data_IF_181241963968
#
_entry.id   IF_181241963968
#
_cell.length_a   1.000
_cell.length_b   1.000
_cell.length_c   1.000
_cell.angle_alpha   90.00
_cell.angle_beta   90.00
_cell.angle_gamma   90.00
#
_symmetry.space_group_name_H-M   'P 1'
#
loop_
_entity.id
_entity.type
_entity.pdbx_description
1 polymer ?
#
# COMPACT_ATOMS: atom_id res chain seq x y z
N UNK A 1 10.35 -31.85 59.66
CA UNK A 1 10.49 -32.79 58.44
C UNK A 1 11.03 -31.95 58.01
N UNK A 2 12.57 -32.56 56.92
CA UNK A 2 13.14 -31.81 56.00
C UNK A 2 12.65 -31.79 54.43
N UNK A 3 12.86 -30.63 53.99
CA UNK A 3 12.17 -30.02 52.74
C UNK A 3 13.36 -30.47 51.77
N UNK A 4 13.24 -31.36 50.85
CA UNK A 4 14.06 -31.84 49.33
C UNK A 4 13.09 -31.82 48.37
N UNK A 5 12.77 -30.62 47.21
CA UNK A 5 12.99 -30.46 45.93
C UNK A 5 13.11 -31.25 44.96
N UNK A 6 12.62 -31.74 43.87
CA UNK A 6 12.59 -32.58 42.24
C UNK A 6 11.95 -31.71 41.63
N UNK A 7 12.30 -31.21 40.68
CA UNK A 7 11.91 -30.70 39.27
C UNK A 7 12.34 -31.47 38.35
N UNK A 8 10.98 -31.69 37.71
CA UNK A 8 12.01 -32.97 36.39
C UNK A 8 11.20 -32.44 35.32
N UNK A 9 11.52 -31.46 34.76
CA UNK A 9 11.92 -31.44 33.35
C UNK A 9 10.52 -31.95 32.35
N UNK A 10 10.06 -30.27 31.25
CA UNK A 10 9.64 -30.38 30.57
C UNK A 10 8.34 -30.79 29.89
N UNK A 11 7.38 -30.02 30.19
CA UNK A 11 5.79 -30.21 29.87
C UNK A 11 5.81 -29.29 28.17
N UNK A 12 6.36 -29.99 26.84
CA UNK A 12 6.38 -29.34 25.83
C UNK A 12 5.03 -28.96 25.88
N UNK A 13 4.83 -27.56 26.31
CA UNK A 13 3.95 -26.47 25.47
C UNK A 13 3.76 -26.23 24.31
N UNK A 14 3.36 -26.94 23.32
CA UNK A 14 2.76 -26.91 22.07
C UNK A 14 2.64 -25.66 21.74
N UNK A 15 3.42 -24.49 22.08
CA UNK A 15 2.40 -23.11 21.48
C UNK A 15 2.13 -22.91 19.81
N UNK A 16 1.11 -23.37 19.64
CA UNK A 16 0.22 -23.04 17.88
C UNK A 16 0.83 -21.76 17.79
N UNK A 17 1.55 -21.19 17.71
CA UNK A 17 1.94 -20.08 16.40
C UNK A 17 0.76 -20.45 15.12
N UNK A 18 0.16 -20.16 15.66
CA UNK A 18 -0.95 -19.54 14.56
C UNK A 18 -0.40 -18.18 13.44
N UNK A 19 1.25 -18.32 13.00
CA UNK A 19 1.56 -17.59 12.26
C UNK A 19 0.42 -17.25 11.19
N UNK A 20 -0.15 -16.55 11.40
CA UNK A 20 -1.01 -15.50 10.58
C UNK A 20 -0.12 -15.13 9.60
N UNK A 21 0.05 -16.12 8.72
CA UNK A 21 0.60 -15.27 7.54
C UNK A 21 -0.04 -13.85 7.14
N UNK A 22 0.24 -12.39 7.30
CA UNK A 22 -0.36 -11.89 6.32
C UNK A 22 -0.16 -12.82 4.70
N UNK A 23 -1.78 -12.40 4.80
CA UNK A 23 -1.60 -13.42 2.61
C UNK A 23 -0.81 -11.85 2.41
N UNK A 24 -0.09 -12.74 1.52
CA UNK A 24 0.50 -11.60 0.85
C UNK A 24 -0.11 -11.14 -0.45
N UNK A 25 -0.50 -9.82 -0.19
CA UNK A 25 -1.39 -9.32 -1.46
C UNK A 25 -0.42 -8.85 -2.64
N UNK A 26 -1.40 -10.29 -3.24
CA UNK A 26 -0.58 -10.48 -4.57
C UNK A 26 -0.85 -9.41 -5.58
N UNK A 27 -0.91 -8.27 -5.08
CA UNK A 27 -1.44 -6.86 -5.92
C UNK A 27 -0.12 -6.64 -6.48
N UNK A 28 -0.15 -5.68 -7.78
CA UNK A 28 0.81 -5.08 -7.75
C UNK A 28 0.04 -3.34 -8.28
N UNK A 29 0.84 -2.29 -7.58
CA UNK A 29 0.32 -1.16 -8.08
C UNK A 29 1.30 -0.17 -8.91
N UNK A 30 1.30 0.20 -9.58
CA UNK A 30 2.16 0.68 -10.93
C UNK A 30 1.83 2.30 -10.84
N UNK A 31 2.16 3.48 -10.55
CA UNK A 31 1.95 4.51 -10.47
C UNK A 31 2.83 5.04 -11.63
N UNK A 32 2.69 6.44 -12.33
CA UNK A 32 3.26 6.82 -13.45
C UNK A 32 2.60 8.14 -13.56
N UNK A 33 3.89 9.56 -13.61
CA UNK A 33 3.33 11.20 -13.66
C UNK A 33 3.30 11.32 -15.44
N UNK A 34 2.08 11.51 -15.74
CA UNK A 34 1.39 11.97 -17.15
C UNK A 34 1.75 13.44 -17.34
N UNK A 35 1.59 14.42 -16.34
CA UNK A 35 1.85 15.39 -16.33
C UNK A 35 2.10 16.27 -15.22
N UNK A 36 2.64 17.14 -15.11
CA UNK A 36 2.89 18.54 -14.32
C UNK A 36 2.21 19.69 -14.67
N UNK A 37 1.17 20.33 -13.60
CA UNK A 37 0.39 21.74 -13.75
C UNK A 37 1.64 22.66 -13.82
N UNK A 38 2.23 23.29 -14.46
CA UNK A 38 2.67 24.62 -13.86
C UNK A 38 1.88 25.76 -13.97
N UNK A 39 1.77 25.58 -12.54
CA UNK A 39 0.61 27.05 -12.31
C UNK A 39 -0.05 26.91 -10.87
N UNK A 40 -0.73 25.66 -10.99
CA UNK A 40 -1.64 25.02 -9.98
C UNK A 40 -0.73 24.15 -8.85
N UNK A 41 0.44 23.91 -8.88
CA UNK A 41 0.96 22.97 -8.69
C UNK A 41 0.78 21.14 -8.27
N UNK A 42 0.34 20.87 -9.07
CA UNK A 42 -0.61 19.74 -9.48
C UNK A 42 0.24 18.90 -10.19
N UNK A 43 -0.24 17.61 -9.40
CA UNK A 43 0.88 16.01 -10.58
C UNK A 43 -0.45 15.28 -11.08
N UNK A 44 -0.36 15.17 -12.33
CA UNK A 44 -1.48 13.79 -12.89
C UNK A 44 -0.92 12.70 -12.75
N UNK A 45 -1.38 11.96 -12.26
CA UNK A 45 -1.16 10.20 -11.86
C UNK A 45 -1.91 9.12 -12.66
N UNK A 46 -1.15 8.75 -13.34
CA UNK A 46 -2.26 7.06 -13.85
C UNK A 46 -1.79 6.36 -12.66
N UNK A 47 -2.43 5.34 -12.20
CA UNK A 47 -2.34 4.16 -11.74
C UNK A 47 -3.04 3.02 -12.32
N UNK A 48 -2.31 1.81 -12.03
CA UNK A 48 -2.28 0.68 -13.15
C UNK A 48 -2.57 -0.14 -11.38
N UNK A 49 -3.74 -0.78 -11.54
CA UNK A 49 -3.80 -2.21 -10.55
C UNK A 49 -3.11 -3.39 -11.30
N UNK A 50 -2.38 -4.59 -10.91
CA UNK A 50 -2.97 -5.62 -11.39
C UNK A 50 -2.52 -6.74 -10.60
N UNK A 51 -3.36 -8.10 -11.01
CA UNK A 51 -3.01 -9.38 -10.05
C UNK A 51 -1.67 -9.68 -10.31
N UNK A 52 -1.08 -10.90 -9.30
CA UNK A 52 0.38 -11.28 -9.81
C UNK A 52 0.92 -11.95 -11.22
N UNK A 53 -0.62 -12.25 -11.91
CA UNK A 53 -0.64 -12.76 -12.80
C UNK A 53 -0.41 -11.69 -14.07
N UNK A 54 -0.27 -10.63 -13.76
CA UNK A 54 -0.05 -9.13 -14.14
C UNK A 54 -1.27 -8.79 -15.01
N UNK A 55 -2.41 -9.47 -14.89
CA UNK A 55 -3.72 -8.56 -15.46
C UNK A 55 -4.20 -7.78 -14.98
N UNK A 56 -4.20 -6.77 -15.90
CA UNK A 56 -4.94 -5.38 -15.17
C UNK A 56 -6.39 -5.16 -14.71
N UNK A 57 -6.10 -5.22 -13.40
CA UNK A 57 -7.56 -4.84 -12.63
C UNK A 57 -8.21 -3.65 -12.83
N UNK A 58 -7.60 -2.43 -12.69
CA UNK A 58 -7.93 -1.17 -12.46
C UNK A 58 -6.60 -0.34 -13.27
N UNK A 59 -7.31 1.20 -13.42
CA UNK A 59 -6.37 2.34 -14.22
C UNK A 59 -6.89 3.36 -13.81
N UNK A 60 -7.38 4.07 -12.70
CA UNK A 60 -7.62 5.08 -12.45
C UNK A 60 -6.70 6.41 -12.65
N UNK A 61 -7.08 7.33 -12.98
CA UNK A 61 -6.31 8.84 -13.06
C UNK A 61 -7.04 9.84 -11.89
N UNK A 62 -5.52 10.35 -11.60
CA UNK A 62 -5.92 11.13 -10.05
C UNK A 62 -4.78 12.33 -10.53
N UNK A 63 -5.65 13.72 -10.29
CA UNK A 63 -5.24 14.86 -10.47
C UNK A 63 -5.18 15.33 -8.79
N UNK A 64 -3.40 15.13 -8.08
CA UNK A 64 -2.79 15.25 -6.54
C UNK A 64 -2.63 16.51 -6.82
N UNK A 65 -3.20 17.26 -5.74
CA UNK A 65 -1.86 18.81 -5.53
C UNK A 65 -1.15 18.51 -4.65
N UNK A 66 0.26 19.43 -4.80
CA UNK A 66 1.40 18.62 -4.22
C UNK A 66 1.69 19.14 -2.85
N UNK A 67 1.46 18.54 -1.78
CA UNK A 67 1.71 18.62 -0.35
C UNK A 67 -0.25 18.39 -0.21
N UNK A 68 -0.83 17.69 -0.84
CA UNK A 68 -2.20 17.71 -0.45
C UNK A 68 -2.56 16.07 -0.44
N UNK A 69 -3.29 15.14 0.06
CA UNK A 69 -3.69 14.08 0.05
C UNK A 69 -4.78 13.83 -1.23
N UNK A 70 -4.63 13.31 -2.00
CA UNK A 70 -6.08 12.99 -3.25
C UNK A 70 -6.08 11.33 -2.69
N UNK A 71 -7.34 11.46 -3.17
CA UNK A 71 -7.72 9.79 -2.79
C UNK A 71 -9.28 9.33 -4.07
N UNK A 72 -8.82 8.56 -4.35
CA UNK A 72 -9.58 7.59 -5.33
C UNK A 72 -10.71 6.40 -4.82
N UNK A 73 -11.52 6.19 -5.55
CA UNK A 73 -12.05 4.64 -4.73
C UNK A 73 -12.54 4.40 -6.24
N UNK A 74 -12.04 3.10 -5.87
CA UNK A 74 -12.43 2.27 -7.08
C UNK A 74 -13.17 1.07 -6.61
N UNK A 75 -14.57 0.90 -7.70
CA UNK A 75 -16.01 -0.17 -7.11
C UNK A 75 -15.83 -0.97 -8.17
N UNK A 76 -15.70 -2.81 -7.74
CA UNK A 76 -16.03 -3.59 -8.59
C UNK A 76 -17.33 -4.58 -7.93
N UNK A 77 -18.68 -3.94 -8.23
CA UNK A 77 -19.29 -4.82 -7.09
C UNK A 77 -19.47 -4.63 -5.62
N UNK A 78 -19.03 -5.44 -4.96
CA UNK A 78 -19.23 -5.68 -3.53
C UNK A 78 -17.60 -5.15 -3.32
N UNK A 79 -16.55 -5.26 -4.24
CA UNK A 79 -15.15 -5.31 -4.01
C UNK A 79 -15.08 -3.75 -4.17
N UNK A 80 -14.17 -2.89 -3.06
CA UNK A 80 -13.55 -1.58 -3.36
C UNK A 80 -12.54 -1.37 -3.11
N UNK A 81 -11.36 -0.53 -3.29
CA UNK A 81 -9.97 0.05 -3.02
C UNK A 81 -10.14 1.53 -3.19
N UNK A 82 -9.09 1.47 -1.95
CA UNK A 82 -9.13 3.16 -1.91
C UNK A 82 -6.91 3.15 -2.28
N UNK A 83 -7.45 3.92 -3.63
CA UNK A 83 -6.13 4.73 -3.59
C UNK A 83 -5.47 6.06 -3.25
N UNK A 84 -5.02 5.91 -2.45
CA UNK A 84 -4.01 7.52 -1.36
C UNK A 84 -3.26 7.83 -2.25
N UNK A 85 -3.31 9.18 -3.02
CA UNK A 85 -1.75 9.64 -3.79
C UNK A 85 -1.41 11.23 -2.69
N UNK A 86 0.15 11.15 -2.61
CA UNK A 86 0.75 11.69 -1.62
C UNK A 86 1.61 12.47 -2.76
N UNK A 87 1.97 13.84 -2.96
CA UNK A 87 2.50 14.33 -3.56
C UNK A 87 3.77 15.35 -3.00
N UNK A 88 4.74 15.53 -3.20
CA UNK A 88 5.47 16.55 -2.71
C UNK A 88 6.74 16.93 -3.43
N UNK A 89 7.19 18.01 -3.34
CA UNK A 89 8.31 18.47 -4.41
C UNK A 89 9.34 18.83 -3.14
N UNK A 90 10.24 18.42 -3.64
CA UNK A 90 12.17 18.60 -3.21
C UNK A 90 12.91 18.67 -4.08
N UNK A 91 13.70 19.84 -3.88
CA UNK A 91 14.60 20.70 -4.74
C UNK A 91 14.29 20.41 -6.40
N UNK A 92 13.07 20.74 -6.85
CA UNK A 92 13.09 21.06 -8.22
C UNK A 92 12.52 18.72 -8.34
N UNK A 93 12.49 18.01 -7.65
CA UNK A 93 12.36 17.28 -7.45
C UNK A 93 10.51 16.19 -7.33
N UNK A 94 9.64 16.13 -8.02
CA UNK A 94 8.33 15.92 -7.52
C UNK A 94 8.22 14.59 -7.69
N UNK A 95 7.80 13.96 -6.32
CA UNK A 95 7.45 12.66 -5.97
C UNK A 95 6.20 12.34 -5.20
N UNK A 96 5.94 11.27 -6.15
CA UNK A 96 4.58 10.84 -5.65
C UNK A 96 4.74 9.24 -4.94
N UNK A 97 3.86 8.97 -4.00
CA UNK A 97 3.64 7.83 -3.56
C UNK A 97 2.12 7.47 -3.59
N UNK A 98 1.95 6.46 -3.74
CA UNK A 98 0.85 5.82 -4.41
C UNK A 98 0.19 4.70 -3.64
N UNK A 99 -0.66 4.71 -2.44
CA UNK A 99 -0.94 3.59 -1.39
C UNK A 99 -2.39 2.97 -1.87
N UNK A 100 -2.05 2.05 -2.22
CA UNK A 100 -3.55 1.03 -2.39
C UNK A 100 -4.30 0.38 -1.04
N UNK A 101 -5.31 0.31 -0.95
CA UNK A 101 -5.88 -0.32 0.42
C UNK A 101 -7.25 -1.02 0.18
N UNK A 102 -7.45 -2.08 0.52
CA UNK A 102 -8.52 -2.71 0.53
C UNK A 102 -9.65 -2.22 1.51
N UNK A 103 -10.77 -2.70 1.05
CA UNK A 103 -12.10 -2.10 1.50
C UNK A 103 -12.12 -2.44 3.52
N UNK A 104 -11.54 -2.60 3.53
CA UNK A 104 -10.84 -3.24 5.28
C UNK A 104 -9.83 -1.64 5.07
N UNK A 105 -9.28 -0.98 5.09
CA UNK A 105 -8.28 -0.07 5.01
C UNK A 105 -7.05 -0.88 4.89
N UNK A 106 -6.74 -1.75 5.01
CA UNK A 106 -5.02 -2.60 5.02
C UNK A 106 -4.53 -1.97 3.53
N UNK A 107 -3.29 -1.55 3.96
CA UNK A 107 -2.67 -1.54 2.70
C UNK A 107 -2.38 -2.74 2.01
N UNK A 108 -2.43 -2.87 0.92
CA UNK A 108 -2.41 -4.12 -0.27
C UNK A 108 -1.49 -3.99 -1.01
N UNK A 109 -1.17 -2.83 -1.67
CA UNK A 109 0.14 -2.56 -2.62
C UNK A 109 0.61 -1.21 -2.49
N UNK A 110 1.49 -0.44 -2.91
CA UNK A 110 2.23 0.70 -3.18
C UNK A 110 3.31 0.55 -4.22
N UNK A 111 3.40 2.45 -4.63
CA UNK A 111 4.35 2.58 -5.40
C UNK A 111 4.59 3.85 -5.10
N UNK A 112 6.54 4.37 -5.33
CA UNK A 112 6.40 5.29 -5.30
C UNK A 112 7.51 5.87 -6.77
N UNK A 113 6.60 7.09 -7.66
CA UNK A 113 7.31 7.21 -8.80
C UNK A 113 8.03 9.51 -8.46
N UNK A 114 8.87 9.02 -9.40
CA UNK A 114 9.45 10.50 -9.10
C UNK A 114 9.54 11.35 -10.43
N UNK A 115 9.81 12.01 -10.93
CA UNK A 115 10.40 13.18 -11.92
C UNK A 115 11.11 14.45 -11.42
N UNK A 116 12.25 14.15 -12.13
CA UNK A 116 12.85 16.03 -12.36
C UNK A 116 12.34 16.80 -13.27
N UNK A 117 12.18 17.90 -12.67
CA UNK A 117 12.09 19.25 -13.64
C UNK A 117 13.51 19.81 -14.19
#
# INVERSE_FOLDING_TARGET
MKFVFKITGSLFLLALCACAHPAESSLIVNASISSLGQGTDSVTVNIELHSADGSLLSAPKVVAVIGQLATVKVEDGAKSMDFAVQSKRINGMVIVETVARDAQGEIVASAVTEIKQ
#
